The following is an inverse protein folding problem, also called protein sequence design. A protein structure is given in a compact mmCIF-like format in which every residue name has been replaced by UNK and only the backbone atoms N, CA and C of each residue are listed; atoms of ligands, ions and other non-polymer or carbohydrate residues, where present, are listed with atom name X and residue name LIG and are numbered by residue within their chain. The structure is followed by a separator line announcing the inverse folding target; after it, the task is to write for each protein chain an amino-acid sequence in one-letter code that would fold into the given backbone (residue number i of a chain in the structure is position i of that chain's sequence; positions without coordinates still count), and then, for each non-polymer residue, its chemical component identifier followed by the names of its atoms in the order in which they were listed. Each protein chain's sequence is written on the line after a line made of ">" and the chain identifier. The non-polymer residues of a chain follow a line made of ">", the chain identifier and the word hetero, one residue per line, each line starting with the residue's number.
data_IF_057913045673
#
_entry.id   IF_057913045673
#
_cell.length_a   1.000
_cell.length_b   1.000
_cell.length_c   1.000
_cell.angle_alpha   90.00
_cell.angle_beta   90.00
_cell.angle_gamma   90.00
#
_symmetry.space_group_name_H-M   'P 1'
#
loop_
_entity.id
_entity.type
_entity.pdbx_description
1 polymer ?
#
# COMPACT_ATOMS: atom_id res chain seq x y z
N UNK A 1 81.27 21.11 30.53
CA UNK A 1 80.91 22.33 30.87
C UNK A 1 80.16 23.81 30.14
N UNK A 2 78.92 23.80 30.46
CA UNK A 2 78.36 25.00 30.31
C UNK A 2 76.97 25.38 31.04
N UNK A 3 76.42 25.62 31.71
CA UNK A 3 75.52 26.11 32.58
C UNK A 3 74.40 27.79 32.09
N UNK A 4 73.25 27.64 32.21
CA UNK A 4 72.67 29.02 32.14
C UNK A 4 71.28 27.65 32.14
N UNK A 5 70.26 28.25 32.88
CA UNK A 5 69.61 29.00 33.73
C UNK A 5 69.03 30.05 33.18
N UNK A 6 67.62 30.43 33.72
CA UNK A 6 66.95 31.11 33.39
C UNK A 6 66.03 31.26 32.39
N UNK A 7 64.50 31.79 32.59
CA UNK A 7 63.73 32.23 33.90
C UNK A 7 62.00 32.03 33.13
N UNK A 8 61.26 31.32 34.08
CA UNK A 8 59.81 31.77 34.16
C UNK A 8 59.36 33.26 33.96
N UNK A 9 58.49 33.48 33.59
CA UNK A 9 57.22 34.47 34.55
C UNK A 9 55.70 34.11 33.63
N UNK A 10 55.15 34.12 34.92
CA UNK A 10 53.69 33.60 34.76
C UNK A 10 52.74 35.11 33.78
N UNK A 11 51.56 34.84 33.36
CA UNK A 11 50.99 35.77 32.29
C UNK A 11 49.52 35.51 32.04
N UNK A 12 48.79 35.36 32.93
CA UNK A 12 47.17 34.50 33.31
C UNK A 12 46.44 36.00 32.95
N UNK A 13 46.04 35.84 31.45
CA UNK A 13 45.22 36.73 31.08
C UNK A 13 43.73 36.96 30.44
N UNK A 14 42.75 36.82 31.45
CA UNK A 14 41.40 35.99 31.46
C UNK A 14 40.93 37.23 30.63
N UNK A 15 40.23 37.46 29.50
CA UNK A 15 39.19 38.16 29.03
C UNK A 15 37.96 38.92 29.77
N UNK A 16 38.60 40.22 30.20
CA UNK A 16 37.35 41.21 30.98
C UNK A 16 35.82 41.20 30.26
N UNK A 17 35.36 40.43 29.66
CA UNK A 17 34.34 40.91 29.30
C UNK A 17 33.57 42.19 30.02
N UNK A 18 33.89 43.48 29.03
CA UNK A 18 33.00 44.88 29.71
C UNK A 18 31.75 44.72 29.56
N UNK A 19 30.83 44.70 30.32
CA UNK A 19 29.49 44.90 30.05
C UNK A 19 28.91 46.33 29.95
N UNK A 20 28.47 46.03 28.14
CA UNK A 20 27.93 47.55 28.23
C UNK A 20 26.49 47.85 28.61
N UNK A 21 26.92 48.90 29.42
CA UNK A 21 25.24 49.59 29.82
C UNK A 21 24.57 49.91 29.32
N UNK A 22 24.28 49.51 28.29
CA UNK A 22 22.89 50.42 27.26
C UNK A 22 22.50 49.81 26.20
N UNK A 23 21.74 48.81 26.54
CA UNK A 23 20.72 47.65 26.16
C UNK A 23 19.19 47.95 26.75
N UNK A 24 18.80 47.72 25.93
CA UNK A 24 17.14 47.99 26.32
C UNK A 24 16.44 46.91 26.64
N UNK A 25 15.30 46.98 27.55
CA UNK A 25 14.87 45.88 27.99
C UNK A 25 14.31 44.70 26.79
N UNK A 26 14.82 43.73 27.08
CA UNK A 26 14.26 43.02 25.76
C UNK A 26 12.70 42.58 26.02
N UNK A 27 12.11 42.18 24.90
CA UNK A 27 10.62 41.96 25.30
C UNK A 27 10.44 40.23 26.19
N UNK A 28 9.71 40.81 27.32
CA UNK A 28 9.49 38.83 27.97
C UNK A 28 8.62 38.18 26.96
N UNK A 29 9.41 37.59 26.52
CA UNK A 29 8.87 36.03 25.69
C UNK A 29 7.97 35.11 26.72
N UNK A 30 6.52 35.96 27.06
CA UNK A 30 5.83 34.85 27.60
C UNK A 30 5.73 33.74 26.19
N UNK A 31 6.37 32.71 26.31
CA UNK A 31 5.51 31.56 25.29
C UNK A 31 4.52 31.22 26.56
N UNK A 32 3.04 31.32 26.52
CA UNK A 32 2.19 30.90 27.06
C UNK A 32 1.86 29.76 26.87
N UNK A 33 2.00 28.46 27.08
CA UNK A 33 1.30 27.07 27.13
C UNK A 33 0.15 27.47 26.68
N UNK A 34 -0.29 27.53 25.16
CA UNK A 34 -1.47 27.45 24.81
C UNK A 34 -1.55 25.95 24.76
N UNK A 35 -1.85 25.11 25.48
CA UNK A 35 -3.19 24.20 25.36
C UNK A 35 -4.18 24.39 23.87
N UNK A 36 -3.85 23.86 23.01
CA UNK A 36 -5.02 23.90 22.36
C UNK A 36 -4.01 23.11 21.13
N UNK A 37 -4.57 21.79 20.97
CA UNK A 37 -4.52 21.53 19.30
C UNK A 37 -5.60 21.79 18.44
N UNK A 38 -4.12 21.90 17.12
CA UNK A 38 -5.22 22.43 15.82
C UNK A 38 -6.58 21.81 15.99
N UNK A 39 -7.66 22.37 16.61
CA UNK A 39 -9.14 22.09 16.23
C UNK A 39 -9.18 21.61 14.28
N UNK A 40 -9.50 20.71 14.00
CA UNK A 40 -10.19 20.45 12.44
C UNK A 40 -10.75 21.19 12.13
N UNK A 41 -10.36 22.02 11.38
CA UNK A 41 -11.53 22.78 10.58
C UNK A 41 -12.57 22.02 9.84
N UNK A 42 -13.71 22.26 10.31
CA UNK A 42 -14.97 21.65 9.84
C UNK A 42 -15.24 22.24 8.52
N UNK A 43 -15.92 20.96 7.87
CA UNK A 43 -15.88 21.67 6.27
C UNK A 43 -17.04 22.53 5.89
N UNK A 44 -16.35 23.59 5.29
CA UNK A 44 -17.30 24.88 4.71
C UNK A 44 -17.19 24.74 3.92
N UNK A 45 -17.47 24.23 2.62
CA UNK A 45 -18.42 24.80 1.48
C UNK A 45 -17.98 24.22 0.17
N UNK A 46 -19.24 23.48 0.40
CA UNK A 46 -20.31 23.25 -1.57
C UNK A 46 -19.42 22.61 -2.65
N UNK A 47 -20.38 21.99 -3.04
CA UNK A 47 -20.25 21.21 -4.67
C UNK A 47 -19.72 19.91 -4.81
N UNK A 48 -20.30 19.27 -3.58
CA UNK A 48 -21.10 17.53 -4.04
C UNK A 48 -22.48 18.60 -4.76
N UNK A 49 -22.85 17.44 -5.93
CA UNK A 49 -23.87 17.17 -6.03
C UNK A 49 -24.83 17.92 -6.82
N UNK A 50 -24.13 18.82 -7.98
CA UNK A 50 -25.06 18.97 -9.19
C UNK A 50 -24.05 17.95 -9.77
N UNK A 51 -24.30 16.90 -9.85
CA UNK A 51 -24.24 16.02 -10.94
C UNK A 51 -25.51 15.35 -11.39
N UNK A 52 -25.89 14.80 -12.22
CA UNK A 52 -27.15 14.31 -12.84
C UNK A 52 -27.30 13.15 -12.66
N UNK A 53 -28.50 12.91 -11.78
CA UNK A 53 -29.78 11.80 -11.58
C UNK A 53 -30.57 12.05 -12.36
N UNK A 54 -29.81 11.14 -13.87
CA UNK A 54 -30.89 10.76 -14.73
C UNK A 54 -30.97 9.14 -14.51
N UNK A 55 -32.06 8.64 -13.91
CA UNK A 55 -32.47 7.17 -13.77
C UNK A 55 -33.04 7.11 -15.26
N UNK A 56 -32.76 6.26 -16.60
CA UNK A 56 -34.06 5.66 -17.08
C UNK A 56 -34.92 4.68 -16.32
N UNK A 57 -36.11 5.18 -15.45
CA UNK A 57 -37.17 4.49 -15.11
C UNK A 57 -38.07 5.07 -15.98
N UNK A 58 -38.81 4.08 -16.48
CA UNK A 58 -40.03 4.41 -17.98
C UNK A 58 -40.86 5.29 -17.42
N UNK A 59 -42.02 5.89 -18.47
CA UNK A 59 -42.75 6.71 -18.33
C UNK A 59 -44.08 6.18 -17.96
N UNK A 60 -44.78 6.55 -17.51
CA UNK A 60 -46.24 5.84 -17.50
C UNK A 60 -47.07 5.72 -18.07
N UNK A 61 -47.83 4.78 -18.61
CA UNK A 61 -48.65 4.73 -19.72
C UNK A 61 -50.08 5.86 -19.86
N UNK A 62 -49.68 6.78 -20.61
CA UNK A 62 -51.05 7.59 -20.53
C UNK A 62 -50.95 7.59 -22.28
N UNK A 63 -52.07 6.38 -22.43
CA UNK A 63 -52.90 6.67 -23.40
C UNK A 63 -52.96 8.27 -24.84
N UNK A 64 -52.21 7.44 -25.76
CA UNK A 64 -52.39 8.20 -26.58
C UNK A 64 -52.58 7.32 -27.96
N UNK A 65 -54.12 7.10 -28.28
CA UNK A 65 -54.78 7.40 -29.71
C UNK A 65 -54.61 6.14 -30.79
N UNK A 66 -54.76 5.14 -30.55
CA UNK A 66 -55.06 4.24 -31.92
C UNK A 66 -54.87 5.17 -33.42
N UNK A 67 -54.12 5.48 -33.97
CA UNK A 67 -54.81 5.22 -35.51
C UNK A 67 -53.86 3.90 -36.49
N UNK A 68 -55.08 3.28 -36.30
CA UNK A 68 -55.16 2.09 -37.39
C UNK A 68 -55.27 2.51 -38.58
N UNK A 69 -55.14 2.30 -40.25
CA UNK A 69 -55.15 2.44 -41.47
C UNK A 69 -53.60 2.85 -41.99
N UNK A 70 -52.87 2.02 -42.88
CA UNK A 70 -53.20 1.15 -43.76
C UNK A 70 -52.12 -0.17 -44.10
N UNK A 71 -52.11 -1.48 -44.55
CA UNK A 71 -52.30 -1.72 -45.75
C UNK A 71 -51.87 -1.24 -46.95
N UNK A 72 -50.73 -2.59 -47.14
CA UNK A 72 -50.30 -2.38 -48.43
C UNK A 72 -48.89 -3.33 -48.16
N UNK A 73 -48.52 -4.35 -48.85
CA UNK A 73 -49.10 -5.52 -50.20
C UNK A 73 -48.30 -6.63 -49.93
N UNK A 74 -48.81 -7.66 -50.25
CA UNK A 74 -48.19 -8.85 -50.04
C UNK A 74 -47.19 -9.68 -51.74
N UNK A 75 -46.13 -9.58 -51.58
CA UNK A 75 -45.38 -10.24 -52.89
C UNK A 75 -44.94 -11.37 -52.45
N UNK A 76 -46.13 -12.45 -52.76
CA UNK A 76 -45.55 -13.71 -54.12
C UNK A 76 -43.71 -13.77 -54.22
N UNK A 77 -43.51 -14.53 -53.78
CA UNK A 77 -42.26 -15.63 -55.43
C UNK A 77 -41.03 -15.74 -54.67
N UNK A 78 -40.90 -16.83 -54.42
CA UNK A 78 -39.82 -17.77 -55.26
C UNK A 78 -39.29 -18.64 -54.66
N UNK A 79 -38.70 -19.49 -54.63
CA UNK A 79 -37.52 -20.85 -54.61
C UNK A 79 -36.82 -21.16 -53.35
N UNK A 80 -38.09 -22.26 -52.70
CA UNK A 80 -37.07 -23.81 -52.18
C UNK A 80 -35.59 -23.44 -53.22
N UNK A 81 -34.58 -23.60 -52.13
CA UNK A 81 -33.28 -24.27 -52.68
C UNK A 81 -33.01 -24.73 -51.45
N UNK A 82 -32.92 -26.27 -51.67
CA UNK A 82 -31.77 -27.00 -51.31
C UNK A 82 -30.90 -26.44 -50.67
N UNK A 83 -30.31 -26.20 -49.75
CA UNK A 83 -29.06 -25.79 -49.01
C UNK A 83 -28.74 -27.03 -48.82
N UNK A 84 -27.94 -27.26 -50.10
CA UNK A 84 -27.07 -28.55 -50.43
C UNK A 84 -25.90 -28.66 -49.08
N UNK A 85 -25.79 -29.64 -48.23
CA UNK A 85 -24.86 -29.53 -47.08
C UNK A 85 -23.47 -29.07 -47.25
N UNK A 86 -23.16 -28.16 -46.97
CA UNK A 86 -21.57 -27.40 -47.55
C UNK A 86 -20.79 -27.49 -46.80
N UNK A 87 -19.55 -28.87 -46.52
CA UNK A 87 -18.74 -28.87 -45.26
C UNK A 87 -18.07 -27.73 -45.22
N UNK A 88 -18.00 -26.57 -45.78
CA UNK A 88 -17.15 -25.58 -45.13
C UNK A 88 -17.77 -25.06 -43.58
N UNK A 89 -18.75 -25.33 -43.34
CA UNK A 89 -19.14 -25.07 -41.75
C UNK A 89 -17.93 -25.31 -40.72
N UNK A 90 -16.98 -26.16 -41.73
CA UNK A 90 -15.47 -25.84 -40.32
C UNK A 90 -14.56 -25.05 -40.82
N UNK A 91 -15.50 -23.89 -40.72
CA UNK A 91 -14.64 -22.52 -40.14
C UNK A 91 -15.81 -22.11 -38.90
N UNK A 92 -15.32 -23.60 -38.03
CA UNK A 92 -16.31 -23.44 -36.58
C UNK A 92 -14.96 -22.50 -35.42
N UNK A 93 -16.21 -22.15 -34.70
CA UNK A 93 -15.70 -22.20 -33.01
C UNK A 93 -14.36 -21.66 -32.85
N UNK A 94 -13.13 -21.97 -33.60
CA UNK A 94 -11.88 -21.49 -33.70
C UNK A 94 -11.63 -20.33 -34.07
N UNK A 95 -12.28 -19.84 -34.90
CA UNK A 95 -12.34 -18.53 -35.11
C UNK A 95 -13.08 -17.46 -34.28
N UNK A 96 -14.17 -17.63 -33.55
CA UNK A 96 -14.11 -16.89 -32.45
C UNK A 96 -13.68 -16.95 -31.24
N UNK A 97 -13.15 -18.23 -30.83
CA UNK A 97 -11.93 -18.31 -30.02
C UNK A 97 -10.56 -17.45 -30.35
N UNK A 98 -10.57 -16.74 -31.50
CA UNK A 98 -9.40 -15.91 -32.16
C UNK A 98 -9.56 -14.73 -31.90
N UNK A 99 -10.50 -14.77 -31.31
CA UNK A 99 -10.92 -13.09 -31.33
C UNK A 99 -11.21 -12.42 -29.36
N UNK A 100 -11.44 -13.74 -28.98
CA UNK A 100 -12.55 -13.52 -27.56
C UNK A 100 -10.94 -12.87 -26.51
N UNK A 101 -9.74 -13.69 -27.06
CA UNK A 101 -8.57 -13.39 -25.88
C UNK A 101 -8.16 -11.93 -26.51
N UNK A 102 -8.83 -11.05 -27.01
CA UNK A 102 -8.42 -9.98 -27.66
C UNK A 102 -9.41 -8.75 -26.77
N UNK A 103 -10.75 -9.23 -26.68
CA UNK A 103 -11.36 -8.20 -25.93
C UNK A 103 -11.52 -8.69 -24.25
N UNK A 104 -10.84 -9.82 -23.72
CA UNK A 104 -10.41 -10.22 -22.02
C UNK A 104 -8.83 -8.91 -22.17
N UNK A 105 -8.32 -9.14 -23.53
CA UNK A 105 -7.03 -8.40 -23.19
C UNK A 105 -7.34 -6.81 -22.70
N UNK A 106 -8.22 -6.38 -23.48
CA UNK A 106 -8.68 -5.11 -23.76
C UNK A 106 -9.28 -4.98 -22.00
N UNK A 107 -10.23 -5.60 -21.53
CA UNK A 107 -11.06 -5.55 -20.64
C UNK A 107 -9.79 -5.61 -19.04
N UNK A 108 -8.92 -6.96 -19.21
CA UNK A 108 -7.60 -6.56 -18.34
C UNK A 108 -6.67 -5.21 -18.46
N UNK A 109 -6.49 -4.80 -19.58
CA UNK A 109 -5.94 -3.74 -19.66
C UNK A 109 -6.85 -2.19 -19.08
N UNK A 110 -7.71 -2.03 -19.50
CA UNK A 110 -8.64 -0.90 -18.83
C UNK A 110 -9.41 -1.53 -17.31
N UNK A 111 -8.86 -2.43 -17.01
CA UNK A 111 -9.09 -2.87 -15.23
C UNK A 111 -7.49 -2.63 -14.53
N UNK A 112 -6.31 -2.57 -15.20
CA UNK A 112 -5.37 -2.19 -14.80
C UNK A 112 -5.07 -0.55 -14.68
N UNK A 113 -5.24 -0.07 -16.19
CA UNK A 113 -5.82 1.22 -16.29
C UNK A 113 -6.05 2.13 -14.79
N UNK A 114 -7.27 1.53 -14.39
CA UNK A 114 -8.14 2.38 -13.55
C UNK A 114 -7.41 1.82 -12.54
N UNK A 115 -7.02 0.63 -11.58
CA UNK A 115 -6.51 0.64 -10.87
C UNK A 115 -4.90 1.33 -10.89
N UNK A 116 -4.33 1.19 -11.75
CA UNK A 116 -3.28 2.30 -11.72
C UNK A 116 -3.44 3.57 -11.72
N UNK A 117 -4.44 4.11 -12.61
CA UNK A 117 -4.78 5.75 -11.92
C UNK A 117 -4.96 5.51 -10.33
N UNK A 118 -5.88 5.05 -9.98
CA UNK A 118 -6.16 4.49 -8.38
C UNK A 118 -4.95 4.67 -7.40
N UNK A 119 -4.39 4.18 -7.50
CA UNK A 119 -2.75 3.69 -7.28
C UNK A 119 -1.62 4.45 -7.25
N UNK A 120 -1.83 5.20 -8.73
CA UNK A 120 -1.08 6.48 -9.13
C UNK A 120 -1.22 7.61 -7.90
N UNK A 121 -2.50 8.16 -7.92
CA UNK A 121 -2.65 8.92 -6.68
C UNK A 121 -2.21 8.61 -5.03
N UNK A 122 -2.76 6.98 -4.42
CA UNK A 122 -2.21 6.51 -3.46
C UNK A 122 -0.74 6.31 -3.20
N UNK A 123 0.14 6.27 -4.12
CA UNK A 123 1.35 5.55 -4.31
C UNK A 123 2.22 6.50 -3.42
N UNK A 124 2.21 8.32 -3.48
CA UNK A 124 3.61 9.03 -3.17
C UNK A 124 3.33 8.84 -1.55
N UNK A 125 2.57 9.19 -0.90
CA UNK A 125 1.97 8.79 0.77
C UNK A 125 2.72 7.41 0.71
N UNK A 126 1.92 6.36 0.59
CA UNK A 126 2.14 4.91 0.85
C UNK A 126 3.74 4.64 0.81
N UNK A 127 4.22 5.03 -0.32
CA UNK A 127 5.58 5.02 -0.75
C UNK A 127 6.50 5.47 0.25
N UNK A 128 6.25 6.81 0.54
CA UNK A 128 6.96 7.43 1.43
C UNK A 128 6.71 6.84 2.90
N UNK A 129 5.49 6.35 3.34
CA UNK A 129 5.68 5.90 4.53
C UNK A 129 6.31 4.50 4.53
N UNK A 130 6.24 3.77 3.47
CA UNK A 130 7.32 2.15 3.64
C UNK A 130 8.56 2.33 3.15
N UNK A 131 8.79 3.88 2.77
CA UNK A 131 10.39 4.13 2.45
C UNK A 131 10.76 4.33 4.28
N UNK A 132 9.96 5.18 4.25
CA UNK A 132 10.61 5.88 5.88
C UNK A 132 10.68 4.32 6.95
N UNK A 133 9.60 3.79 6.93
CA UNK A 133 9.43 2.00 7.95
C UNK A 133 10.74 1.29 7.60
N UNK A 134 11.60 1.61 6.13
CA UNK A 134 12.38 0.57 5.76
C UNK A 134 13.36 1.24 6.61
N UNK A 135 14.01 2.72 6.22
CA UNK A 135 14.87 2.95 6.95
C UNK A 135 14.79 3.22 8.50
N UNK A 136 13.36 3.46 9.14
CA UNK A 136 13.46 3.05 10.65
C UNK A 136 13.89 1.76 11.21
N UNK A 137 13.48 0.40 10.19
CA UNK A 137 13.84 -0.96 10.57
C UNK A 137 15.18 -0.47 10.38
N UNK A 138 16.04 0.11 9.37
CA UNK A 138 17.55 -0.08 9.22
C UNK A 138 18.19 0.32 10.18
N UNK A 139 17.55 1.55 10.73
CA UNK A 139 18.53 2.06 12.25
C UNK A 139 18.47 1.57 13.48
N UNK A 140 17.09 1.01 13.73
CA UNK A 140 16.60 0.08 14.46
C UNK A 140 17.32 -1.02 15.07
N UNK A 141 17.77 -1.50 13.86
CA UNK A 141 18.83 -2.52 13.78
C UNK A 141 19.97 -2.72 14.37
N UNK A 142 20.74 -1.08 13.86
CA UNK A 142 21.84 -0.93 14.16
C UNK A 142 22.12 -0.22 15.41
N UNK A 143 20.79 0.68 15.75
CA UNK A 143 20.66 0.60 17.17
C UNK A 143 20.43 -0.40 18.36
N UNK A 144 20.21 -1.31 17.89
CA UNK A 144 20.31 -2.67 18.48
C UNK A 144 21.90 -3.06 18.46
N UNK A 145 22.33 -3.17 17.45
CA UNK A 145 24.09 -3.61 17.78
C UNK A 145 24.76 -2.63 18.73
N UNK A 146 24.55 -1.37 18.53
CA UNK A 146 25.03 -0.64 19.28
C UNK A 146 24.93 -0.81 20.75
N UNK A 147 23.61 -1.09 21.19
CA UNK A 147 22.60 -1.71 22.67
C UNK A 147 23.76 -2.64 22.91
N UNK A 148 24.29 -4.20 22.15
CA UNK A 148 24.26 -4.91 22.20
C UNK A 148 26.04 -5.00 22.61
N UNK A 149 26.87 -3.93 21.78
CA UNK A 149 27.92 -3.40 22.09
C UNK A 149 28.18 -3.22 23.53
N UNK A 150 27.50 -2.00 23.52
CA UNK A 150 27.26 -1.37 25.12
C UNK A 150 26.69 -2.43 26.12
N UNK A 151 26.08 -3.35 26.04
CA UNK A 151 25.95 -4.73 27.36
C UNK A 151 27.28 -5.37 27.08
N UNK A 152 28.16 -5.77 26.57
CA UNK A 152 29.01 -6.59 26.33
C UNK A 152 29.77 -5.86 27.27
N UNK A 153 30.40 -4.69 26.73
CA UNK A 153 31.60 -3.68 27.59
C UNK A 153 30.97 -3.52 29.17
N UNK A 154 29.38 -3.36 29.24
CA UNK A 154 28.91 -3.24 30.71
C UNK A 154 29.19 -4.34 31.32
N UNK A 155 28.88 -5.28 30.86
CA UNK A 155 29.22 -6.65 31.47
C UNK A 155 30.76 -7.19 31.60
N UNK A 156 31.52 -6.64 31.20
CA UNK A 156 32.81 -6.81 30.91
C UNK A 156 33.46 -6.13 32.24
N UNK A 157 33.22 -5.29 32.88
CA UNK A 157 33.41 -4.55 34.02
C UNK A 157 33.61 -5.28 35.41
N UNK A 158 32.25 -6.45 35.08
CA UNK A 158 32.42 -7.43 36.29
C UNK A 158 33.10 -8.69 36.23
N UNK A 159 32.98 -9.28 34.34
CA UNK A 159 33.31 -10.37 34.12
C UNK A 159 34.16 -10.65 33.22
N UNK A 160 35.12 -11.91 32.49
CA UNK A 160 35.45 -11.43 31.84
C UNK A 160 35.10 -11.43 30.51
N UNK A 161 35.55 -10.60 29.41
CA UNK A 161 34.84 -10.45 27.87
C UNK A 161 34.15 -11.79 27.27
N UNK A 162 34.96 -12.90 27.08
CA UNK A 162 34.26 -14.22 26.58
C UNK A 162 32.76 -14.31 27.74
N UNK A 163 32.88 -14.73 28.70
CA UNK A 163 31.43 -14.63 29.54
C UNK A 163 30.88 -13.83 28.95
N UNK A 164 31.20 -12.84 29.27
CA UNK A 164 30.05 -11.38 28.70
C UNK A 164 28.94 -11.76 27.53
N UNK A 165 30.13 -12.10 26.48
CA UNK A 165 29.65 -11.86 25.23
C UNK A 165 28.66 -13.37 25.14
N UNK A 166 29.09 -14.57 25.85
CA UNK A 166 28.22 -15.32 25.16
C UNK A 166 27.29 -15.21 26.34
N UNK A 167 26.76 -14.67 27.32
CA UNK A 167 25.72 -14.32 28.20
C UNK A 167 24.79 -13.44 27.61
N UNK A 168 25.05 -12.52 26.76
CA UNK A 168 24.31 -11.60 25.50
C UNK A 168 23.58 -12.38 24.67
N UNK A 169 24.31 -13.03 24.06
CA UNK A 169 24.17 -13.84 22.79
C UNK A 169 23.35 -14.91 23.06
N UNK A 170 23.24 -15.42 24.59
CA UNK A 170 22.32 -16.22 24.95
C UNK A 170 20.80 -15.89 25.45
N UNK A 171 21.11 -14.54 25.73
CA UNK A 171 19.93 -13.57 25.98
C UNK A 171 19.35 -13.08 24.65
N UNK A 172 19.74 -12.56 23.59
CA UNK A 172 19.28 -12.28 22.43
C UNK A 172 18.94 -13.79 21.77
N UNK A 173 19.08 -14.83 21.79
CA UNK A 173 18.86 -15.76 20.67
C UNK A 173 17.26 -16.08 21.83
N UNK A 174 17.77 -16.25 22.73
CA UNK A 174 15.72 -16.51 23.35
C UNK A 174 14.97 -15.57 22.92
N UNK A 175 15.29 -14.08 22.90
CA UNK A 175 14.60 -12.80 22.51
C UNK A 175 14.06 -13.24 20.99
N UNK A 176 15.13 -13.58 20.25
CA UNK A 176 14.72 -13.81 18.72
C UNK A 176 14.15 -15.13 18.50
N UNK A 177 13.92 -16.37 19.73
CA UNK A 177 12.97 -17.04 19.41
C UNK A 177 11.82 -16.94 19.58
N UNK A 178 11.41 -15.87 20.92
CA UNK A 178 9.77 -15.52 21.10
C UNK A 178 9.60 -14.86 19.81
N UNK A 179 10.35 -13.86 19.47
CA UNK A 179 9.88 -13.03 18.73
C UNK A 179 9.61 -13.55 17.19
N UNK A 180 10.41 -14.96 16.85
CA UNK A 180 10.32 -15.86 15.32
C UNK A 180 9.18 -16.69 15.97
N UNK A 181 8.74 -16.96 17.07
CA UNK A 181 7.33 -18.01 17.07
C UNK A 181 6.43 -16.74 17.36
N UNK A 182 6.64 -15.52 17.94
CA UNK A 182 4.89 -14.59 17.40
C UNK A 182 4.66 -14.40 16.16
N UNK A 183 6.40 -13.59 15.38
CA UNK A 183 6.21 -13.58 13.95
C UNK A 183 5.02 -14.92 12.84
N UNK A 184 6.11 -15.83 13.48
CA UNK A 184 5.34 -17.01 12.53
C UNK A 184 3.57 -17.06 13.08
N UNK A 185 3.29 -17.16 14.28
CA UNK A 185 1.98 -17.20 14.92
C UNK A 185 1.24 -16.06 13.95
N UNK A 186 1.22 -15.01 13.92
CA UNK A 186 1.30 -13.49 13.33
C UNK A 186 1.02 -14.03 11.69
N UNK A 187 1.80 -14.26 10.88
CA UNK A 187 1.58 -14.80 9.90
C UNK A 187 0.91 -15.50 9.30
N UNK A 188 0.93 -16.77 10.31
CA UNK A 188 -0.18 -17.89 10.70
C UNK A 188 -1.66 -17.66 10.63
N UNK A 189 -1.63 -16.86 11.53
CA UNK A 189 -3.47 -16.00 11.72
C UNK A 189 -3.66 -15.12 10.61
N UNK A 190 -2.69 -14.43 9.91
CA UNK A 190 -3.04 -13.48 8.45
C UNK A 190 -2.93 -14.62 7.10
N UNK A 191 -2.49 -15.69 7.36
CA UNK A 191 -2.11 -16.58 5.99
C UNK A 191 -3.54 -17.89 6.56
N UNK A 192 -4.02 -17.34 7.48
CA UNK A 192 -5.26 -19.10 7.37
C UNK A 192 -6.67 -18.48 6.97
N UNK A 193 -6.29 -17.73 6.16
CA UNK A 193 -7.87 -18.09 5.23
C UNK A 193 -7.16 -19.38 4.26
N UNK A 194 -8.18 -20.27 4.74
CA UNK A 194 -8.56 -21.07 4.56
C UNK A 194 -7.45 -22.02 3.33
N UNK A 195 -6.46 -22.68 3.67
CA UNK A 195 -5.66 -23.10 2.45
C UNK A 195 -6.44 -24.64 1.81
N UNK A 196 -7.55 -24.91 2.43
CA UNK A 196 -8.50 -25.35 1.47
C UNK A 196 -9.29 -25.26 0.74
N UNK A 197 -10.01 -24.30 1.08
CA UNK A 197 -10.41 -22.97 0.29
C UNK A 197 -9.88 -22.29 -0.70
N UNK A 198 -8.46 -21.90 -0.88
CA UNK A 198 -7.31 -21.43 -1.64
C UNK A 198 -7.18 -22.56 -2.35
N UNK A 199 -7.04 -23.49 -2.28
CA UNK A 199 -6.64 -24.53 -3.57
C UNK A 199 -7.66 -25.38 -3.67
N UNK A 200 -9.01 -25.09 -3.25
CA UNK A 200 -10.11 -25.47 -4.02
C UNK A 200 -10.76 -24.96 -4.69
N UNK A 201 -10.42 -23.22 -4.44
CA UNK A 201 -11.35 -22.41 -5.00
C UNK A 201 -10.74 -21.79 -6.45
N UNK A 202 -9.12 -22.70 -6.29
CA UNK A 202 -8.46 -22.33 -7.73
C UNK A 202 -8.10 -23.61 -8.65
N UNK A 203 -8.33 -25.00 -7.26
CA UNK A 203 -8.94 -26.13 -8.70
C UNK A 203 -10.41 -26.34 -8.94
N UNK A 204 -11.79 -25.28 -8.53
CA UNK A 204 -12.81 -25.45 -9.04
C UNK A 204 -12.53 -24.53 -10.58
N UNK A 205 -11.83 -23.28 -10.04
CA UNK A 205 -11.63 -22.26 -11.06
C UNK A 205 -10.78 -23.81 -12.20
N UNK A 206 -9.96 -24.13 -12.20
CA UNK A 206 -8.91 -24.86 -13.56
C UNK A 206 -10.35 -25.62 -13.64
N UNK A 207 -10.78 -26.81 -12.69
CA UNK A 207 -12.11 -27.85 -13.39
C UNK A 207 -13.00 -27.01 -14.19
N UNK A 208 -13.47 -26.01 -13.52
CA UNK A 208 -14.66 -25.15 -14.37
C UNK A 208 -14.35 -24.94 -16.11
N UNK A 209 -12.38 -24.29 -16.14
CA UNK A 209 -11.62 -24.70 -17.00
C UNK A 209 -11.47 -25.60 -18.05
N UNK A 210 -11.36 -26.92 -17.34
CA UNK A 210 -11.29 -27.99 -17.95
C UNK A 210 -12.63 -28.85 -18.08
N UNK A 211 -14.13 -27.58 -18.16
CA UNK A 211 -14.96 -28.49 -18.34
C UNK A 211 -15.65 -29.76 -17.19
N UNK A 212 -14.97 -29.77 -16.07
CA UNK A 212 -15.03 -30.96 -15.86
C UNK A 212 -16.19 -30.54 -14.36
N UNK A 213 -16.25 -29.06 -14.09
CA UNK A 213 -17.09 -29.02 -13.24
C UNK A 213 -18.80 -29.52 -12.84
N UNK A 214 -18.71 -30.17 -11.85
CA UNK A 214 -20.30 -30.37 -11.53
C UNK A 214 -21.18 -29.17 -11.31
N UNK A 215 -22.09 -29.69 -12.24
CA UNK A 215 -22.91 -28.03 -11.96
C UNK A 215 -24.34 -29.15 -11.43
N UNK A 216 -24.66 -28.62 -10.15
CA UNK A 216 -25.76 -29.20 -9.94
C UNK A 216 -26.86 -28.11 -10.34
N UNK A 217 -27.60 -29.21 -10.76
CA UNK A 217 -29.10 -28.85 -11.60
C UNK A 217 -30.25 -28.50 -10.10
#
# INVERSE_FOLDING_TARGET
>A
MCRLRSSRPAGSSSPRCRANPLAPPAPAIRFRTRLNPPQPRQPRELRRYRRCRTPPTSPPLSNRRVNRNCLDSPNEGDSVSNSEFNPKSRRSTFELLGELPGQIVALVRAELEAAKAEFAGKAKNIGLGVALFVAAAVFAFFAVLVLVALAVIALDLVLPLWLATLIVALTLLLIALVLALIGKNRVKAGTSSDPDGVTASIRSDVDAFKGVGKYEH
#
